data_IF_348190743349
#
_entry.id   IF_348190743349
#
_cell.length_a   1.000
_cell.length_b   1.000
_cell.length_c   1.000
_cell.angle_alpha   90.00
_cell.angle_beta   90.00
_cell.angle_gamma   90.00
#
_symmetry.space_group_name_H-M   'P 1'
#
loop_
_entity.id
_entity.type
_entity.pdbx_description
1 polymer ?
#
# COMPACT_ATOMS: atom_id res chain seq x y z
N UNK A 1 12.00 -15.86 18.26
CA UNK A 1 10.63 -14.81 18.23
C UNK A 1 10.65 -14.94 16.63
N UNK A 2 9.09 -14.67 16.49
CA UNK A 2 8.66 -14.30 14.33
C UNK A 2 8.34 -12.88 14.42
N UNK A 3 8.99 -12.84 13.02
CA UNK A 3 8.51 -11.28 12.75
C UNK A 3 8.02 -10.90 11.58
N UNK A 4 6.60 -10.76 11.76
CA UNK A 4 6.35 -9.91 10.27
C UNK A 4 6.66 -8.64 9.65
N UNK A 5 6.81 -7.85 8.70
CA UNK A 5 7.28 -7.14 7.92
C UNK A 5 5.91 -6.63 6.72
N UNK A 6 5.78 -4.93 6.86
CA UNK A 6 4.37 -5.41 5.91
C UNK A 6 4.38 -3.76 5.24
N UNK A 7 4.92 -3.30 3.75
CA UNK A 7 5.09 -2.31 3.11
C UNK A 7 3.57 -1.78 2.88
N UNK A 8 2.91 -0.96 3.08
CA UNK A 8 1.76 -0.05 3.24
C UNK A 8 1.70 1.27 1.36
N UNK A 9 3.27 1.11 1.49
CA UNK A 9 3.73 1.67 -0.14
C UNK A 9 3.34 1.01 -0.80
N UNK A 10 3.82 1.57 -2.71
CA UNK A 10 4.20 0.96 -3.73
C UNK A 10 5.75 0.00 -3.36
N UNK A 11 5.67 -1.01 -3.71
CA UNK A 11 7.39 -1.09 -3.58
C UNK A 11 7.89 -0.75 -5.22
N UNK A 12 8.88 -0.10 -5.29
CA UNK A 12 9.43 0.00 -6.59
C UNK A 12 9.82 -1.14 -7.69
N UNK A 13 10.01 -0.79 -8.86
CA UNK A 13 10.73 -1.71 -9.52
C UNK A 13 12.06 -2.20 -9.04
N UNK A 14 13.34 -2.82 -9.37
CA UNK A 14 14.63 -3.62 -9.14
C UNK A 14 15.38 -2.08 -9.79
N UNK A 15 14.73 -1.79 -10.76
CA UNK A 15 15.51 -0.40 -12.07
C UNK A 15 15.38 0.81 -10.89
N UNK A 16 14.48 1.41 -10.56
CA UNK A 16 14.02 2.47 -9.74
C UNK A 16 14.92 2.10 -8.24
N UNK A 17 14.92 1.25 -7.66
CA UNK A 17 15.55 0.91 -6.45
C UNK A 17 16.98 0.77 -6.44
N UNK A 18 17.56 0.75 -7.53
CA UNK A 18 18.89 0.89 -7.69
C UNK A 18 19.88 1.99 -7.61
N UNK A 19 18.72 3.05 -7.89
CA UNK A 19 18.77 4.42 -7.53
C UNK A 19 19.50 4.83 -6.24
N UNK A 20 18.63 3.84 -5.05
CA UNK A 20 19.02 4.24 -3.58
C UNK A 20 20.48 4.43 -3.32
N UNK A 21 21.40 5.00 -2.37
CA UNK A 21 22.27 4.84 -1.63
C UNK A 21 22.55 3.64 -0.96
N UNK A 22 21.44 3.57 -0.36
CA UNK A 22 21.75 2.01 0.61
C UNK A 22 21.02 1.29 0.47
N UNK A 23 20.72 1.41 -1.18
CA UNK A 23 19.64 -0.27 -1.73
C UNK A 23 19.66 -1.53 -1.19
N UNK A 24 20.95 -1.73 -0.67
CA UNK A 24 21.19 -3.28 -0.50
C UNK A 24 21.16 -3.58 1.27
N UNK A 25 21.48 -2.78 1.96
CA UNK A 25 21.38 -2.67 3.73
C UNK A 25 20.00 -2.43 3.25
N UNK A 26 19.09 -1.73 2.98
CA UNK A 26 17.51 -1.83 2.75
C UNK A 26 16.92 -3.06 2.59
N UNK A 27 17.16 -3.47 1.56
CA UNK A 27 16.87 -5.07 1.74
C UNK A 27 17.17 -5.91 2.63
N UNK A 28 18.37 -5.98 2.73
CA UNK A 28 18.82 -7.11 3.93
C UNK A 28 18.19 -6.69 5.25
N UNK A 29 17.77 -5.59 5.51
CA UNK A 29 17.14 -5.48 7.06
C UNK A 29 15.82 -5.77 6.65
N UNK A 30 15.09 -5.60 5.68
CA UNK A 30 13.90 -6.31 5.42
C UNK A 30 13.68 -7.47 5.21
N UNK A 31 14.62 -8.15 4.45
CA UNK A 31 14.90 -10.05 4.91
C UNK A 31 15.33 -10.45 6.41
N UNK A 32 15.37 -9.62 7.48
CA UNK A 32 15.51 -10.01 8.29
C UNK A 32 14.02 -10.55 9.41
N UNK A 33 13.60 -10.21 8.49
CA UNK A 33 11.90 -10.60 8.84
C UNK A 33 11.27 -12.33 8.59
N UNK A 34 10.72 -12.71 9.45
CA UNK A 34 10.20 -14.30 8.93
C UNK A 34 9.43 -14.08 7.45
N UNK A 35 8.64 -12.70 7.40
CA UNK A 35 7.49 -12.58 6.38
C UNK A 35 7.35 -11.26 5.94
N UNK A 36 7.64 -10.93 4.86
CA UNK A 36 7.24 -9.42 3.93
C UNK A 36 6.51 -9.71 3.53
N UNK A 37 5.40 -9.03 3.51
CA UNK A 37 4.22 -8.44 3.59
C UNK A 37 4.26 -7.01 1.85
N UNK A 38 3.01 -7.36 1.08
CA UNK A 38 2.91 -6.43 0.23
C UNK A 38 1.27 -6.34 0.27
N UNK A 39 0.99 -5.07 -0.74
CA UNK A 39 -0.69 -5.22 -1.05
C UNK A 39 -1.16 -5.61 -2.21
N UNK A 40 -0.30 -6.24 -2.98
CA UNK A 40 -0.32 -6.45 -4.70
C UNK A 40 1.04 -7.84 -4.90
N UNK A 41 0.43 -8.84 -5.76
CA UNK A 41 1.36 -9.57 -6.28
C UNK A 41 2.29 -8.94 -6.52
N UNK A 42 2.13 -7.78 -7.92
CA UNK A 42 3.47 -7.34 -8.40
C UNK A 42 4.59 -6.25 -7.63
N UNK A 43 4.28 -6.02 -6.70
CA UNK A 43 4.98 -5.70 -5.73
C UNK A 43 5.81 -6.09 -4.66
N UNK A 44 5.50 -7.58 -4.64
CA UNK A 44 5.98 -8.30 -4.08
C UNK A 44 6.96 -9.16 -5.03
N UNK A 45 6.47 -9.62 -6.40
CA UNK A 45 7.56 -9.61 -7.50
C UNK A 45 8.52 -8.87 -7.66
N UNK A 46 8.49 -7.19 -7.23
CA UNK A 46 9.13 -6.14 -7.53
C UNK A 46 10.37 -6.35 -6.52
N UNK A 47 9.89 -6.77 -5.00
CA UNK A 47 10.92 -6.78 -4.07
C UNK A 47 11.86 -8.40 -3.92
N UNK A 48 11.15 -9.39 -4.14
CA UNK A 48 12.11 -10.64 -4.82
C UNK A 48 13.32 -10.38 -5.96
N UNK A 49 12.74 -9.59 -6.93
CA UNK A 49 13.68 -9.13 -7.99
C UNK A 49 14.77 -8.28 -7.82
N UNK A 50 14.34 -7.33 -7.19
CA UNK A 50 15.30 -6.67 -6.34
C UNK A 50 16.40 -7.42 -5.50
N UNK A 51 15.77 -8.24 -4.50
CA UNK A 51 16.73 -9.08 -3.73
C UNK A 51 17.30 -9.74 -5.21
N UNK A 52 17.11 -10.43 -5.25
CA UNK A 52 17.72 -11.61 -6.81
C UNK A 52 19.29 -10.27 -7.55
N UNK A 53 18.80 -9.11 -7.96
CA UNK A 53 19.32 -8.41 -9.06
C UNK A 53 20.29 -7.38 -7.78
N UNK A 54 20.04 -6.89 -6.63
CA UNK A 54 20.90 -6.32 -6.22
C UNK A 54 21.74 -6.91 -4.93
N UNK A 55 21.37 -8.15 -4.74
CA UNK A 55 21.93 -8.93 -3.50
C UNK A 55 22.66 -9.90 -3.56
N UNK A 56 21.70 -10.56 -4.81
CA UNK A 56 22.51 -11.89 -5.77
C UNK A 56 21.90 -13.27 -5.34
N UNK A 57 20.53 -13.37 -4.62
CA UNK A 57 19.88 -13.99 -3.48
C UNK A 57 19.30 -14.49 -4.91
N UNK A 58 18.93 -15.91 -4.00
CA UNK A 58 17.71 -16.69 -4.79
C UNK A 58 16.53 -16.19 -4.38
N UNK A 59 15.81 -16.08 -5.78
CA UNK A 59 14.45 -15.78 -5.35
C UNK A 59 13.55 -16.81 -5.65
N UNK A 60 12.59 -17.45 -4.98
CA UNK A 60 11.45 -18.46 -5.27
C UNK A 60 10.19 -17.98 -5.33
N UNK A 61 8.95 -19.27 -5.82
CA UNK A 61 8.03 -18.26 -5.79
C UNK A 61 7.44 -18.09 -4.19
N UNK A 62 7.99 -18.64 -2.58
CA UNK A 62 7.49 -18.72 -1.64
C UNK A 62 8.53 -17.83 -1.18
N UNK A 63 9.32 -16.44 -1.56
CA UNK A 63 9.97 -15.93 -1.07
C UNK A 63 11.69 -15.53 -1.59
N UNK A 64 12.93 -15.30 -0.47
CA UNK A 64 13.68 -15.46 -0.75
C UNK A 64 14.58 -15.62 -0.32
N UNK A 65 15.86 -16.94 -0.72
CA UNK A 65 16.65 -17.64 0.57
C UNK A 65 18.09 -16.93 0.67
N UNK A 66 18.35 -16.58 1.78
CA UNK A 66 19.84 -16.35 2.37
C UNK A 66 20.58 -17.03 2.82
N UNK A 67 21.59 -17.57 3.04
CA UNK A 67 21.81 -18.13 3.77
C UNK A 67 21.69 -20.00 4.22
N UNK A 68 19.97 -20.30 3.67
CA UNK A 68 19.56 -21.14 4.42
C UNK A 68 18.53 -20.94 4.74
N UNK A 69 18.14 -19.47 4.60
CA UNK A 69 17.08 -19.01 5.26
C UNK A 69 16.02 -18.59 4.39
N UNK A 70 14.93 -18.98 4.72
CA UNK A 70 14.32 -18.27 3.52
C UNK A 70 13.26 -17.29 4.12
N UNK A 71 13.17 -16.11 4.05
CA UNK A 71 12.12 -15.01 3.66
C UNK A 71 11.29 -14.97 3.06
N UNK A 72 9.81 -15.71 3.60
CA UNK A 72 8.72 -16.01 2.78
C UNK A 72 8.40 -14.16 2.77
N UNK A 73 7.86 -14.52 1.20
CA UNK A 73 7.26 -12.97 0.19
C UNK A 73 5.71 -13.10 -0.15
N UNK A 74 5.12 -12.43 0.41
CA UNK A 74 3.46 -12.25 0.33
C UNK A 74 2.56 -11.56 -0.12
N UNK A 75 1.58 -11.14 -0.87
CA UNK A 75 0.83 -10.48 -0.91
C UNK A 75 -0.96 -10.29 -0.38
N UNK A 76 -0.91 -9.03 0.69
CA UNK A 76 -2.24 -8.69 1.46
C UNK A 76 -2.49 -7.63 1.30
N UNK A 77 -3.96 -7.54 0.37
CA UNK A 77 -4.74 -6.07 0.36
C UNK A 77 -5.72 -6.18 1.42
N UNK A 78 -4.88 -5.02 1.99
CA UNK A 78 -5.78 -4.08 3.13
C UNK A 78 -7.35 -3.67 2.83
N UNK A 79 -7.80 -4.30 4.09
CA UNK A 79 -9.60 -4.20 3.78
C UNK A 79 -9.29 -2.52 4.62
N UNK A 80 -10.73 -1.94 4.81
CA UNK A 80 -11.14 -1.63 6.04
C UNK A 80 -12.26 -1.96 6.54
N UNK A 81 -12.43 -1.95 7.85
CA UNK A 81 -13.35 -2.18 9.21
C UNK A 81 -14.91 -1.51 8.39
N UNK A 82 -15.80 -2.40 7.64
CA UNK A 82 -16.84 -1.73 6.80
C UNK A 82 -17.89 -1.56 7.64
N UNK A 83 -18.24 -2.45 8.52
CA UNK A 83 -19.40 -2.35 9.57
C UNK A 83 -18.61 -1.37 10.54
N UNK A 84 -17.77 -0.60 10.67
CA UNK A 84 -17.88 1.02 11.22
C UNK A 84 -18.80 1.59 10.83
N UNK A 85 -17.88 1.93 9.37
CA UNK A 85 -18.69 2.99 8.79
C UNK A 85 -19.99 2.95 8.58
N UNK A 86 -20.45 1.64 8.32
CA UNK A 86 -22.33 1.28 7.97
C UNK A 86 -22.78 1.95 9.50
N UNK A 87 -21.93 1.42 10.32
CA UNK A 87 -22.50 1.61 11.50
C UNK A 87 -22.76 3.60 11.84
N UNK A 88 -22.04 4.04 11.69
CA UNK A 88 -20.86 5.31 11.40
C UNK A 88 -22.48 6.81 10.81
N UNK A 89 -22.53 5.74 10.06
CA UNK A 89 -23.65 6.71 8.71
C UNK A 89 -25.13 6.89 9.41
N UNK A 90 -25.42 5.46 10.76
CA UNK A 90 -26.74 5.61 11.52
C UNK A 90 -26.70 6.55 12.38
N UNK A 91 -25.66 7.31 12.83
CA UNK A 91 -25.76 7.79 13.81
C UNK A 91 -26.30 9.30 13.56
N UNK A 92 -27.10 9.86 14.45
CA UNK A 92 -27.89 10.87 14.39
C UNK A 92 -27.52 12.11 13.56
N UNK A 93 -26.36 12.88 14.42
CA UNK A 93 -25.33 13.93 13.80
C UNK A 93 -25.02 13.81 12.39
N UNK A 94 -24.75 12.29 12.23
CA UNK A 94 -24.36 12.10 10.65
C UNK A 94 -25.43 12.44 9.45
N UNK A 95 -26.84 11.73 10.05
CA UNK A 95 -27.76 11.63 9.43
C UNK A 95 -28.67 13.74 8.85
N UNK A 96 -28.17 14.32 10.60
CA UNK A 96 -28.63 15.16 10.38
C UNK A 96 -27.85 16.59 9.49
N UNK A 97 -26.20 15.69 9.27
CA UNK A 97 -25.40 16.67 8.11
C UNK A 97 -25.84 16.29 6.75
N UNK A 98 -26.16 14.77 6.55
CA UNK A 98 -26.80 14.30 5.59
C UNK A 98 -27.39 15.62 4.77
N UNK A 99 -29.04 15.76 6.02
CA UNK A 99 -29.79 16.18 5.25
C UNK A 99 -29.45 17.94 5.28
N UNK A 100 -28.27 18.45 6.00
CA UNK A 100 -27.88 19.57 5.78
C UNK A 100 -27.46 19.75 4.20
N UNK A 101 -26.73 18.88 4.15
CA UNK A 101 -25.56 19.08 2.62
C UNK A 101 -26.59 18.86 1.83
N UNK A 102 -27.80 18.13 1.84
CA UNK A 102 -28.82 17.51 0.10
C UNK A 102 -29.63 19.08 0.01
N UNK A 103 -29.86 19.40 1.12
CA UNK A 103 -30.29 20.88 1.12
C UNK A 103 -30.05 22.42 0.25
N UNK A 104 -28.60 22.03 0.99
CA UNK A 104 -27.46 23.00 0.51
C UNK A 104 -27.09 23.17 -0.88
N UNK A 105 -27.36 21.70 -1.36
CA UNK A 105 -26.93 21.39 -3.05
C UNK A 105 -27.72 20.93 -3.81
N UNK A 106 -29.65 21.32 -3.48
CA UNK A 106 -30.47 20.98 -4.29
C UNK A 106 -30.72 21.62 -5.57
N UNK A 107 -30.80 20.26 -6.38
CA UNK A 107 -30.87 20.79 -7.89
C UNK A 107 -29.51 20.75 -8.46
N UNK A 108 -28.38 20.07 -7.60
CA UNK A 108 -26.86 20.45 -8.14
C UNK A 108 -26.73 19.06 -8.21
N UNK A 109 -25.47 18.51 -9.07
CA UNK A 109 -24.94 16.87 -9.23
C UNK A 109 -23.25 17.77 -8.50
N UNK A 110 -23.43 16.99 -7.03
CA UNK A 110 -22.07 17.12 -6.26
C UNK A 110 -21.10 16.11 -6.49
N UNK A 111 -19.63 16.33 -6.84
CA UNK A 111 -18.35 15.07 -6.78
C UNK A 111 -17.86 15.85 -5.94
N UNK A 112 -17.31 14.91 -4.87
CA UNK A 112 -16.66 14.70 -3.86
C UNK A 112 -15.24 13.83 -3.80
N UNK A 113 -14.41 14.35 -3.56
CA UNK A 113 -13.02 13.53 -4.21
C UNK A 113 -12.49 13.94 -2.33
N UNK A 114 -11.96 13.05 -1.43
CA UNK A 114 -11.33 13.39 -0.10
C UNK A 114 -9.78 11.95 -0.15
N UNK A 115 -8.82 13.21 -0.45
CA UNK A 115 -7.54 12.79 -0.70
C UNK A 115 -6.94 13.81 0.19
N UNK A 116 -5.65 13.10 0.83
CA UNK A 116 -4.32 14.02 0.64
C UNK A 116 -3.48 14.92 0.07
N UNK A 117 -3.63 15.63 0.13
CA UNK A 117 -2.68 16.69 -1.03
C UNK A 117 -1.22 16.11 -1.08
N UNK A 118 -1.26 15.56 -1.62
CA UNK A 118 0.40 14.50 -2.08
C UNK A 118 0.20 14.30 -3.66
N UNK A 119 1.79 14.62 -4.12
CA UNK A 119 2.06 14.69 -5.61
C UNK A 119 1.44 13.43 -6.29
N UNK A 120 1.48 12.31 -5.32
CA UNK A 120 1.66 11.08 -5.90
C UNK A 120 0.07 11.07 -6.68
N UNK A 121 -0.99 11.90 -5.92
CA UNK A 121 -2.47 11.67 -6.33
C UNK A 121 -2.92 12.16 -7.71
N UNK A 122 -2.58 12.89 -8.27
CA UNK A 122 -2.49 13.68 -8.92
C UNK A 122 -3.60 14.62 -9.27
N UNK A 123 -3.79 15.22 -8.23
CA UNK A 123 -5.23 16.45 -7.92
C UNK A 123 -5.50 17.12 -9.22
N UNK A 124 -4.52 17.41 -9.85
CA UNK A 124 -4.73 18.17 -11.23
C UNK A 124 -5.34 17.30 -12.32
N UNK A 125 -5.56 16.42 -12.27
CA UNK A 125 -6.45 15.20 -13.24
C UNK A 125 -7.95 15.22 -12.89
N UNK A 126 -8.36 15.21 -11.30
CA UNK A 126 -9.37 15.50 -11.03
C UNK A 126 -10.73 16.07 -11.48
N UNK A 127 -10.22 17.62 -11.62
CA UNK A 127 -11.21 18.34 -12.00
C UNK A 127 -10.81 19.23 -13.30
N UNK A 128 -10.33 18.48 -14.24
CA UNK A 128 -10.38 18.75 -15.76
C UNK A 128 -12.02 18.73 -16.33
N UNK A 129 -12.23 19.71 -16.22
CA UNK A 129 -13.63 20.00 -17.35
C UNK A 129 -12.61 20.66 -18.46
#
# INVERSE_FOLDING_TARGET
MKVGWFLHTPFPSSEIHRTLPSRSELLRSVLAADLVGFHTYDYARHFVSACTRILGLEGTPEGVEDQGRLTRVAAFPIGIDSERFIRAIELPQVQDHIKELKERFAGRKVMLGVDRLDMIKEFHKNFGV
#
